data_IF_882781353643
#
_entry.id   IF_882781353643
#
_cell.length_a   1.000
_cell.length_b   1.000
_cell.length_c   1.000
_cell.angle_alpha   90.00
_cell.angle_beta   90.00
_cell.angle_gamma   90.00
#
_symmetry.space_group_name_H-M   'P 1'
#
loop_
_entity.id
_entity.type
_entity.pdbx_description
1 polymer ?
#
# COMPACT_ATOMS: atom_id res chain seq x y z
N UNK A 1 -27.89 0.67 -0.93
CA UNK A 1 -26.55 -0.43 -1.61
C UNK A 1 -25.68 -1.65 -0.44
N UNK A 2 -25.43 -2.69 -1.06
CA UNK A 2 -24.63 -3.25 -0.35
C UNK A 2 -23.58 -3.85 -0.35
N UNK A 3 -22.32 -3.46 -0.46
CA UNK A 3 -21.05 -3.60 -0.67
C UNK A 3 -19.69 -5.05 0.60
N UNK A 4 -19.74 -5.36 -0.07
CA UNK A 4 -18.59 -6.37 0.16
C UNK A 4 -17.00 -5.79 -0.53
N UNK A 5 -16.17 -5.57 1.06
CA UNK A 5 -14.44 -4.95 0.39
C UNK A 5 -14.30 -6.73 0.83
N UNK A 6 -13.23 -7.14 -0.25
CA UNK A 6 -12.15 -8.05 0.15
C UNK A 6 -10.67 -7.40 0.14
N UNK A 7 -10.26 -7.08 1.57
CA UNK A 7 -8.81 -6.63 1.52
C UNK A 7 -7.61 -7.52 1.60
N UNK A 8 -6.42 -6.78 1.21
CA UNK A 8 -5.32 -7.79 0.63
C UNK A 8 -4.24 -7.51 2.12
N UNK A 9 -4.91 -7.44 3.03
CA UNK A 9 -4.04 -7.08 4.77
C UNK A 9 -4.96 -7.87 6.00
N UNK A 10 -4.52 -8.11 7.11
CA UNK A 10 -5.68 -8.35 8.18
C UNK A 10 -6.12 -7.02 8.97
N UNK A 11 -7.22 -7.47 8.78
CA UNK A 11 -8.40 -6.11 9.82
C UNK A 11 -8.09 -7.05 11.16
N UNK A 12 -8.28 -5.55 11.94
CA UNK A 12 -8.65 -5.95 13.93
C UNK A 12 -10.67 -5.53 13.60
N UNK A 13 -10.84 -6.72 13.91
CA UNK A 13 -12.68 -6.41 14.03
C UNK A 13 -12.87 -6.09 15.86
N UNK A 14 -13.02 -4.64 16.25
CA UNK A 14 -12.46 -4.50 17.33
C UNK A 14 -13.99 -3.27 17.81
N UNK A 15 -14.37 -3.24 18.84
CA UNK A 15 -16.13 -2.58 19.45
C UNK A 15 -15.73 -1.41 19.66
N UNK A 16 -14.39 -1.14 19.62
CA UNK A 16 -13.94 0.90 19.80
C UNK A 16 -12.47 0.75 18.83
N UNK A 17 -12.77 2.28 18.64
CA UNK A 17 -11.40 2.29 18.12
C UNK A 17 -10.15 2.15 18.80
N UNK A 18 -9.42 1.67 18.46
CA UNK A 18 -8.17 0.65 18.56
C UNK A 18 -7.14 1.69 19.18
N UNK A 19 -6.49 1.79 20.18
CA UNK A 19 -5.20 2.87 20.24
C UNK A 19 -4.10 2.03 19.50
N UNK A 20 -3.44 3.07 18.83
CA UNK A 20 -2.13 2.54 18.11
C UNK A 20 -2.39 1.80 17.04
N UNK A 21 -3.20 1.64 16.36
CA UNK A 21 -3.97 1.45 15.19
C UNK A 21 -4.58 2.27 13.86
N UNK A 22 -4.08 2.42 12.77
CA UNK A 22 -4.67 3.50 12.17
C UNK A 22 -5.77 2.77 11.52
N UNK A 23 -6.27 3.94 10.65
CA UNK A 23 -7.54 3.39 9.64
C UNK A 23 -6.18 2.80 7.77
N UNK A 24 -6.73 2.03 7.73
CA UNK A 24 -8.00 1.20 7.41
C UNK A 24 -7.52 0.11 8.33
N UNK A 25 -7.16 -0.91 9.04
CA UNK A 25 -6.19 -1.70 9.81
C UNK A 25 -7.20 -1.68 11.06
N UNK A 26 -8.55 -1.75 11.20
CA UNK A 26 -9.36 -1.87 11.92
C UNK A 26 -10.71 -1.78 11.08
N UNK A 27 -12.06 -2.83 11.72
CA UNK A 27 -13.49 -2.35 11.45
C UNK A 27 -14.53 -2.36 12.97
N UNK A 28 -14.78 -1.44 12.85
CA UNK A 28 -15.78 -1.06 14.39
C UNK A 28 -17.36 -1.29 14.06
N UNK A 29 -17.94 -2.41 14.73
CA UNK A 29 -19.64 -2.13 14.38
C UNK A 29 -19.69 -0.74 14.50
N UNK A 30 -21.47 -0.22 13.49
CA UNK A 30 -21.56 0.73 13.43
C UNK A 30 -20.81 2.01 12.55
N UNK A 31 -19.44 1.90 13.03
CA UNK A 31 -18.79 2.99 11.70
C UNK A 31 -19.08 2.30 10.74
N UNK A 32 -18.35 3.67 9.81
CA UNK A 32 -18.49 3.70 8.19
C UNK A 32 -16.71 2.94 8.27
N UNK A 33 -16.33 2.02 7.56
CA UNK A 33 -14.98 1.63 6.93
C UNK A 33 -14.20 2.42 6.74
N UNK A 34 -13.36 3.11 6.75
CA UNK A 34 -12.20 4.13 6.47
C UNK A 34 -12.43 4.45 4.88
N UNK A 35 -12.41 3.84 4.35
CA UNK A 35 -12.52 4.03 2.36
C UNK A 35 -13.78 3.93 2.52
N UNK A 36 -15.08 4.42 2.76
CA UNK A 36 -16.52 4.82 2.30
C UNK A 36 -16.95 5.50 3.58
N UNK A 37 -15.92 6.29 4.50
CA UNK A 37 -16.03 7.33 5.16
C UNK A 37 -16.85 8.58 4.82
N UNK A 38 -16.95 8.90 3.59
CA UNK A 38 -17.54 9.92 2.77
C UNK A 38 -18.66 9.50 1.69
N UNK A 39 -19.20 8.10 1.93
CA UNK A 39 -20.23 7.94 1.31
C UNK A 39 -21.26 8.19 2.26
N UNK A 40 -22.67 7.79 1.39
CA UNK A 40 -24.10 7.74 2.10
C UNK A 40 -24.48 6.70 3.46
N UNK A 41 -25.36 7.19 4.00
CA UNK A 41 -25.32 6.32 5.25
C UNK A 41 -26.18 5.25 4.78
N UNK A 42 -27.05 5.30 3.52
CA UNK A 42 -27.84 3.93 2.83
C UNK A 42 -26.81 3.40 2.49
N UNK A 43 -25.49 3.37 2.06
CA UNK A 43 -24.40 2.38 1.83
C UNK A 43 -23.69 1.74 3.19
N UNK A 44 -24.30 0.35 3.18
CA UNK A 44 -23.58 -0.75 3.88
C UNK A 44 -22.48 -1.36 3.42
N UNK A 45 -21.19 -1.74 4.51
CA UNK A 45 -20.25 -2.08 4.27
C UNK A 45 -19.63 -3.17 4.73
N UNK A 46 -19.36 -4.61 4.55
CA UNK A 46 -18.74 -6.09 4.88
C UNK A 46 -17.60 -5.57 4.61
N UNK A 47 -16.41 -5.82 5.36
CA UNK A 47 -15.25 -6.37 4.72
C UNK A 47 -14.65 -7.51 5.07
N UNK A 48 -13.72 -8.02 4.92
CA UNK A 48 -13.52 -9.73 4.69
C UNK A 48 -11.77 -9.34 4.45
N UNK A 49 -11.28 -10.03 5.07
CA UNK A 49 -9.62 -9.59 4.95
C UNK A 49 -9.08 -11.11 4.94
N UNK A 50 -7.83 -11.45 4.66
CA UNK A 50 -7.11 -12.65 4.30
C UNK A 50 -6.71 -13.88 5.41
N UNK A 51 -7.33 -13.62 6.22
CA UNK A 51 -7.15 -14.47 7.07
C UNK A 51 -7.46 -16.00 6.98
N UNK A 52 -6.33 -17.09 7.22
CA UNK A 52 -6.97 -17.75 6.79
C UNK A 52 -6.32 -19.45 7.71
N UNK A 53 -6.01 -20.41 7.72
CA UNK A 53 -5.37 -21.12 8.40
C UNK A 53 -3.91 -21.17 8.48
N UNK A 54 -3.08 -20.88 9.35
CA UNK A 54 -1.70 -21.17 9.44
C UNK A 54 -0.88 -21.93 8.30
N UNK A 55 -1.26 -22.80 8.13
CA UNK A 55 -0.63 -23.55 6.65
C UNK A 55 -1.08 -22.92 5.24
N UNK A 56 -2.44 -23.17 5.18
CA UNK A 56 -2.81 -21.98 4.13
C UNK A 56 -2.16 -20.74 3.59
N UNK A 57 -2.23 -19.74 4.74
CA UNK A 57 -1.53 -18.30 4.88
C UNK A 57 -0.44 -18.44 4.43
N UNK A 58 0.23 -19.22 4.72
CA UNK A 58 1.51 -19.43 4.16
C UNK A 58 1.83 -19.74 3.24
N UNK A 59 1.19 -20.80 2.60
CA UNK A 59 0.71 -21.27 0.87
C UNK A 59 0.55 -20.03 0.29
N UNK A 60 -0.34 -19.29 0.88
CA UNK A 60 -1.12 -18.44 0.00
C UNK A 60 -0.87 -17.25 -0.14
N UNK A 61 0.62 -16.63 0.58
CA UNK A 61 1.45 -15.81 0.68
C UNK A 61 3.07 -16.19 -0.36
N UNK A 62 3.50 -17.25 0.22
CA UNK A 62 4.51 -17.84 -0.31
C UNK A 62 5.11 -18.22 -1.98
N UNK A 63 3.40 -18.98 -2.10
CA UNK A 63 3.83 -19.90 -3.19
C UNK A 63 2.57 -19.35 -4.78
N UNK A 64 1.62 -18.84 -4.29
CA UNK A 64 0.99 -18.38 -5.18
C UNK A 64 0.54 -17.17 -5.07
N UNK A 65 0.73 -16.54 -3.78
CA UNK A 65 0.36 -14.86 -3.72
C UNK A 65 -0.99 -14.10 -4.28
N UNK A 66 -2.02 -15.31 -3.97
CA UNK A 66 -3.39 -14.87 -4.07
C UNK A 66 -4.36 -15.64 -3.06
N UNK A 67 -5.17 -14.67 -2.59
CA UNK A 67 -5.82 -15.70 -1.46
C UNK A 67 -7.21 -16.23 -1.57
N UNK A 68 -7.28 -17.90 -1.71
CA UNK A 68 -7.87 -18.69 -2.32
C UNK A 68 -9.45 -18.33 -0.73
N UNK A 69 -8.84 -18.73 -0.07
CA UNK A 69 -9.63 -18.66 1.23
C UNK A 69 -10.65 -17.45 1.36
N UNK A 70 -10.36 -16.83 1.23
CA UNK A 70 -11.02 -15.19 1.58
C UNK A 70 -12.21 -15.29 0.60
N UNK A 71 -12.09 -15.78 -0.80
CA UNK A 71 -13.05 -15.96 -1.60
C UNK A 71 -13.91 -17.13 -1.41
N UNK A 72 -13.58 -18.25 -1.03
CA UNK A 72 -14.59 -19.38 -0.40
C UNK A 72 -14.84 -19.07 0.27
N UNK A 73 -14.86 -18.14 2.10
CA UNK A 73 -15.43 -17.52 2.84
C UNK A 73 -16.75 -16.78 2.24
N UNK A 74 -16.65 -16.25 1.31
CA UNK A 74 -18.03 -14.96 1.17
C UNK A 74 -18.25 -16.16 -0.12
N UNK A 75 -17.94 -16.99 -1.08
CA UNK A 75 -18.86 -17.17 -2.09
C UNK A 75 -20.44 -17.67 -1.78
N UNK A 76 -20.68 -18.34 -0.45
CA UNK A 76 -22.13 -18.49 0.36
C UNK A 76 -23.11 -17.21 -0.13
N UNK A 77 -23.04 -16.05 0.00
CA UNK A 77 -23.22 -14.48 0.62
C UNK A 77 -23.01 -13.76 -0.84
N UNK A 78 -22.25 -13.90 -1.87
CA UNK A 78 -22.34 -12.80 -2.79
C UNK A 78 -23.31 -12.63 -3.22
N UNK A 79 -24.51 -13.17 -3.25
CA UNK A 79 -25.76 -12.73 -4.06
C UNK A 79 -26.74 -11.93 -2.91
N UNK A 80 -25.86 -11.60 -1.79
CA UNK A 80 -26.61 -10.63 -0.94
C UNK A 80 -26.22 -8.82 -1.59
N UNK A 81 -25.47 -8.47 -2.32
CA UNK A 81 -24.24 -7.83 -2.16
C UNK A 81 -24.30 -7.20 -3.84
N UNK A 82 -24.61 -5.81 -3.89
CA UNK A 82 -24.99 -5.13 -4.97
C UNK A 82 -23.01 -4.99 -5.83
N UNK A 83 -22.37 -4.72 -4.71
CA UNK A 83 -20.97 -4.33 -5.59
C UNK A 83 -20.28 -5.64 -4.59
N UNK A 84 -18.94 -5.92 -4.97
CA UNK A 84 -17.73 -6.87 -4.84
C UNK A 84 -16.25 -5.79 -4.89
N UNK A 85 -16.19 -5.29 -3.97
CA UNK A 85 -14.81 -4.29 -4.30
C UNK A 85 -13.66 -5.46 -3.35
N UNK A 86 -12.29 -5.43 -4.78
CA UNK A 86 -11.64 -6.34 -4.34
C UNK A 86 -10.34 -4.91 -4.23
N UNK A 87 -9.64 -5.05 -3.01
CA UNK A 87 -8.46 -4.18 -2.97
C UNK A 87 -7.01 -4.96 -3.18
N UNK A 88 -6.75 -4.75 -4.82
CA UNK A 88 -5.59 -5.30 -5.23
C UNK A 88 -6.11 -6.81 -6.32
N UNK A 89 -5.54 -7.55 -7.26
CA UNK A 89 -5.75 -8.60 -7.86
C UNK A 89 -5.43 -9.73 -7.07
N UNK A 90 -4.56 -9.66 -5.60
CA UNK A 90 -4.37 -10.86 -5.35
C UNK A 90 -5.84 -11.20 -4.68
N UNK A 91 -6.29 -10.41 -3.83
CA UNK A 91 -7.96 -10.85 -3.22
C UNK A 91 -8.75 -10.78 -4.63
N UNK A 92 -8.72 -10.47 -5.79
CA UNK A 92 -9.75 -10.46 -6.86
C UNK A 92 -9.68 -11.40 -7.50
N UNK A 93 -8.63 -12.26 -7.79
CA UNK A 93 -8.00 -13.29 -9.10
C UNK A 93 -9.15 -14.10 -8.74
N UNK A 94 -9.00 -14.84 -7.33
CA UNK A 94 -9.71 -16.09 -7.30
C UNK A 94 -11.40 -16.11 -7.76
N UNK A 95 -11.82 -15.07 -7.20
CA UNK A 95 -13.13 -14.56 -7.92
C UNK A 95 -13.74 -14.36 -8.98
N UNK A 96 -12.40 -13.98 -9.42
CA UNK A 96 -12.60 -13.52 -10.82
C UNK A 96 -12.76 -15.09 -11.85
N UNK A 97 -11.71 -15.86 -11.26
CA UNK A 97 -11.59 -16.97 -12.02
C UNK A 97 -12.89 -18.16 -12.04
N UNK A 98 -13.77 -17.27 -10.54
CA UNK A 98 -14.86 -18.27 -9.99
C UNK A 98 -15.88 -17.80 -11.08
N UNK A 99 -15.93 -16.39 -11.43
CA UNK A 99 -17.27 -15.75 -12.25
C UNK A 99 -16.83 -15.98 -13.94
N UNK A 100 -15.47 -16.48 -14.04
CA UNK A 100 -15.45 -17.03 -15.34
C UNK A 100 -16.01 -18.32 -15.56
N UNK A 101 -15.59 -19.08 -14.77
CA UNK A 101 -16.22 -20.71 -14.83
C UNK A 101 -17.57 -21.10 -14.36
N UNK A 102 -18.07 -20.46 -13.39
CA UNK A 102 -18.85 -20.54 -13.15
C UNK A 102 -20.40 -19.41 -13.36
N UNK A 103 -20.41 -18.06 -13.67
CA UNK A 103 -21.09 -17.05 -13.93
C UNK A 103 -21.05 -16.13 -12.97
N UNK A 104 -21.99 -14.88 -13.62
CA UNK A 104 -20.87 -13.92 -12.88
C UNK A 104 -22.11 -13.48 -11.69
N UNK A 105 -23.08 -14.08 -11.51
CA UNK A 105 -23.89 -13.46 -10.38
C UNK A 105 -24.84 -12.09 -10.29
N UNK A 106 -25.70 -11.74 -9.70
CA UNK A 106 -26.37 -10.50 -9.26
C UNK A 106 -25.34 -9.43 -9.46
N UNK A 107 -23.94 -9.65 -8.47
CA UNK A 107 -23.13 -8.57 -8.05
C UNK A 107 -22.00 -8.21 -9.41
N UNK A 108 -21.77 -6.71 -9.15
CA UNK A 108 -20.58 -6.39 -9.67
C UNK A 108 -19.59 -6.39 -9.47
N UNK A 109 -18.46 -6.76 -9.94
CA UNK A 109 -16.83 -7.05 -9.12
C UNK A 109 -16.24 -5.93 -9.74
N UNK A 110 -15.56 -4.92 -9.20
CA UNK A 110 -14.50 -3.90 -9.04
C UNK A 110 -13.24 -4.19 -8.46
N UNK A 111 -12.08 -3.94 -9.32
CA UNK A 111 -10.76 -3.84 -8.49
C UNK A 111 -9.98 -2.53 -8.86
N UNK A 112 -9.26 -2.64 -7.27
CA UNK A 112 -8.09 -1.31 -6.61
C UNK A 112 -6.86 -1.64 -7.53
N UNK A 113 -7.04 -1.44 -8.74
CA UNK A 113 -5.67 -1.72 -9.03
C UNK A 113 -4.25 -1.44 -8.50
N UNK A 114 -3.85 -1.41 -7.28
CA UNK A 114 -2.27 -1.19 -6.77
C UNK A 114 -1.13 -1.66 -7.17
N UNK A 115 -1.21 -1.74 -8.17
CA UNK A 115 -0.06 -3.21 -9.44
C UNK A 115 0.04 -4.04 -9.15
N UNK A 116 -1.22 -4.71 -9.49
CA UNK A 116 -1.48 -6.40 -9.08
C UNK A 116 -1.40 -6.58 -10.85
N UNK A 117 -1.51 -5.65 -11.61
CA UNK A 117 -1.77 -6.20 -13.13
C UNK A 117 -0.36 -6.21 -13.48
N UNK A 118 0.52 -5.09 -13.11
CA UNK A 118 2.03 -4.79 -13.66
C UNK A 118 2.75 -5.43 -13.31
N UNK A 119 2.56 -6.18 -12.33
CA UNK A 119 3.62 -7.29 -11.66
C UNK A 119 3.66 -8.84 -12.48
N UNK A 120 2.46 -8.45 -13.52
CA UNK A 120 2.78 -9.77 -13.98
C UNK A 120 4.10 -9.29 -15.20
N UNK A 121 5.17 -9.99 -15.51
CA UNK A 121 5.64 -9.85 -16.92
C UNK A 121 4.61 -9.92 -17.90
N UNK A 122 5.19 -9.09 -19.07
CA UNK A 122 4.39 -9.13 -20.24
C UNK A 122 4.21 -9.96 -21.17
N UNK A 123 4.70 -11.56 -20.63
CA UNK A 123 4.39 -12.90 -20.99
C UNK A 123 4.62 -13.45 -20.29
N UNK A 124 3.77 -15.14 -20.61
CA UNK A 124 4.36 -16.12 -19.69
C UNK A 124 2.71 -16.47 -19.18
N UNK A 125 2.99 -17.57 -18.20
CA UNK A 125 1.39 -18.10 -17.83
C UNK A 125 0.50 -17.20 -16.88
N UNK A 126 1.35 -16.46 -16.13
CA UNK A 126 0.61 -15.54 -14.93
C UNK A 126 0.23 -14.75 -16.06
N UNK A 127 0.41 -13.92 -16.98
CA UNK A 127 0.11 -13.14 -18.02
C UNK A 127 -1.45 -13.66 -18.74
N UNK A 128 -1.10 -14.96 -18.81
CA UNK A 128 -2.41 -15.49 -19.56
C UNK A 128 -3.66 -15.83 -18.73
N UNK A 129 -3.23 -16.30 -17.27
CA UNK A 129 -4.08 -16.41 -15.68
C UNK A 129 -4.65 -14.98 -15.69
N UNK A 130 -3.98 -13.76 -15.51
CA UNK A 130 -4.54 -12.74 -15.10
C UNK A 130 -5.50 -12.57 -16.67
N UNK A 131 -5.05 -12.40 -17.72
CA UNK A 131 -5.91 -12.35 -18.73
C UNK A 131 -7.41 -13.02 -18.82
N UNK A 132 -7.28 -14.10 -18.67
CA UNK A 132 -8.62 -15.07 -18.78
C UNK A 132 -9.62 -14.70 -17.24
N UNK A 133 -8.75 -14.49 -16.01
CA UNK A 133 -9.66 -14.03 -14.48
C UNK A 133 -10.24 -12.72 -15.10
N UNK A 134 -9.72 -11.65 -15.49
CA UNK A 134 -10.10 -10.58 -15.36
C UNK A 134 -11.14 -9.62 -16.32
N UNK A 135 -11.24 -10.19 -17.27
CA UNK A 135 -12.02 -10.57 -18.40
C UNK A 135 -13.81 -10.70 -17.72
N UNK A 136 -13.52 -11.38 -16.03
CA UNK A 136 -15.03 -11.04 -15.72
C UNK A 136 -14.94 -10.18 -14.38
N UNK A 137 -13.93 -9.04 -14.91
CA UNK A 137 -14.42 -7.69 -14.11
C UNK A 137 -15.41 -6.82 -14.88
N UNK A 138 -16.23 -5.77 -14.26
CA UNK A 138 -17.25 -4.90 -13.98
C UNK A 138 -16.48 -3.57 -14.37
N UNK A 139 -15.39 -3.54 -13.41
CA UNK A 139 -14.71 -2.50 -13.51
C UNK A 139 -13.32 -2.80 -12.72
N UNK A 140 -12.22 -1.72 -13.35
CA UNK A 140 -11.20 -1.41 -12.59
C UNK A 140 -10.97 0.13 -12.23
N UNK A 141 -10.57 0.10 -10.76
CA UNK A 141 -9.83 1.68 -10.46
C UNK A 141 -8.41 1.36 -10.29
N UNK A 142 -7.46 2.19 -11.38
CA UNK A 142 -6.26 2.25 -11.07
C UNK A 142 -5.96 3.71 -10.75
N UNK A 143 -4.71 3.87 -10.45
CA UNK A 143 -4.00 5.34 -9.45
C UNK A 143 -3.21 5.51 -9.86
N UNK A 144 -2.44 5.37 -11.41
CA UNK A 144 -0.92 5.56 -11.58
C UNK A 144 -1.39 5.54 -13.20
N UNK A 145 -1.24 6.76 -13.83
CA UNK A 145 -1.33 7.07 -15.42
C UNK A 145 -0.55 6.26 -16.05
N UNK A 146 0.27 6.15 -15.80
CA UNK A 146 1.46 4.82 -16.47
C UNK A 146 0.64 3.72 -16.96
N UNK A 147 0.12 3.14 -15.30
CA UNK A 147 -0.77 1.46 -15.98
C UNK A 147 -1.95 1.86 -17.34
N UNK A 148 -2.12 2.71 -17.34
CA UNK A 148 -3.18 2.60 -18.77
C UNK A 148 -2.44 1.90 -20.00
N UNK A 149 -0.85 2.27 -20.38
CA UNK A 149 -0.48 1.53 -21.43
C UNK A 149 -0.30 0.19 -20.80
N UNK A 150 0.21 -0.36 -20.09
CA UNK A 150 0.01 -1.81 -19.69
C UNK A 150 -1.24 -2.24 -20.18
N UNK A 151 -2.59 -1.95 -19.82
CA UNK A 151 -3.97 -2.24 -19.91
C UNK A 151 -3.92 -2.31 -21.18
N UNK A 152 -3.68 -1.33 -22.21
CA UNK A 152 -3.82 -1.06 -23.71
C UNK A 152 -3.04 -2.31 -24.47
N UNK A 153 -1.63 -2.33 -23.91
CA UNK A 153 -0.78 -3.40 -24.71
C UNK A 153 -1.27 -4.84 -24.10
N UNK A 154 -1.61 -5.34 -22.77
CA UNK A 154 -1.98 -6.69 -22.11
C UNK A 154 -3.65 -6.50 -21.71
N UNK A 155 -4.27 -6.04 -21.41
CA UNK A 155 -5.59 -5.65 -20.58
C UNK A 155 -6.75 -4.92 -21.96
N UNK A 156 -6.53 -5.14 -23.43
CA UNK A 156 -7.31 -3.70 -23.81
C UNK A 156 -9.12 -4.37 -23.91
N UNK A 157 -9.37 -5.35 -23.12
CA UNK A 157 -11.05 -5.07 -22.87
C UNK A 157 -11.55 -4.50 -21.31
N UNK A 158 -10.17 -4.01 -20.50
CA UNK A 158 -10.45 -3.45 -19.35
C UNK A 158 -10.29 -1.85 -19.74
N UNK A 159 -9.79 -1.27 -20.72
CA UNK A 159 -9.79 0.31 -21.18
C UNK A 159 -11.05 0.66 -20.98
N UNK A 160 -12.19 0.25 -21.48
CA UNK A 160 -13.63 0.68 -21.30
C UNK A 160 -14.42 1.10 -19.86
N UNK A 161 -13.54 -0.20 -19.22
CA UNK A 161 -14.08 -0.41 -17.43
C UNK A 161 -13.24 0.21 -16.91
N UNK A 162 -12.19 0.56 -17.09
CA UNK A 162 -10.82 1.30 -16.32
C UNK A 162 -11.36 2.98 -15.70
N UNK A 163 -11.25 3.22 -14.70
CA UNK A 163 -10.85 4.53 -14.37
C UNK A 163 -10.03 5.20 -13.61
N UNK A 164 -9.39 6.29 -13.49
CA UNK A 164 -8.15 6.77 -12.82
C UNK A 164 -9.02 7.50 -11.96
N UNK A 165 -8.30 7.57 -10.82
CA UNK A 165 -8.31 7.78 -9.62
C UNK A 165 -6.92 7.90 -8.55
N UNK A 166 -6.14 9.01 -8.77
CA UNK A 166 -5.30 9.26 -7.97
C UNK A 166 -5.23 8.80 -6.63
N UNK A 167 -4.09 8.38 -6.44
CA UNK A 167 -3.99 8.24 -4.83
C UNK A 167 -4.25 9.66 -4.03
N UNK A 168 -5.03 9.55 -2.87
CA UNK A 168 -4.84 10.51 -2.26
C UNK A 168 -3.60 10.41 -0.75
N UNK A 169 -3.65 11.80 -0.05
CA UNK A 169 -3.51 11.68 1.97
C UNK A 169 -4.60 12.24 1.99
N UNK A 170 -4.56 11.78 3.62
CA UNK A 170 -5.30 12.56 4.47
C UNK A 170 -4.92 13.83 4.83
N UNK A 171 -5.09 14.74 4.29
CA UNK A 171 -4.62 16.04 4.46
C UNK A 171 -5.23 16.80 5.97
N UNK A 172 -6.52 16.18 6.38
CA UNK A 172 -6.97 16.51 7.55
C UNK A 172 -6.15 16.01 8.72
N UNK A 173 -5.45 14.64 8.67
CA UNK A 173 -4.46 13.95 9.54
C UNK A 173 -3.08 14.74 9.35
N UNK A 174 -2.52 14.77 8.08
CA UNK A 174 -1.10 14.97 7.60
C UNK A 174 -1.08 16.61 8.04
N UNK A 175 -1.43 17.63 8.40
CA UNK A 175 -1.46 18.71 8.42
C UNK A 175 0.16 19.33 9.75
N UNK A 176 0.84 20.66 9.16
CA UNK A 176 2.03 20.56 9.97
C UNK A 176 1.43 20.89 11.06
N UNK A 177 1.69 21.27 12.29
CA UNK A 177 1.46 21.87 13.34
C UNK A 177 1.31 23.10 13.96
N UNK A 178 1.46 23.70 12.82
CA UNK A 178 1.52 25.62 12.91
C UNK A 178 2.58 25.96 13.83
N UNK A 179 3.24 25.03 14.63
CA UNK A 179 4.05 25.40 15.61
C UNK A 179 5.28 25.50 15.43
N UNK A 180 5.91 27.06 15.53
CA UNK A 180 7.81 26.49 14.99
C UNK A 180 8.67 25.55 15.62
N UNK A 181 9.08 25.01 15.22
CA UNK A 181 9.45 23.47 15.66
C UNK A 181 10.88 24.11 15.75
N UNK A 182 12.07 24.40 16.77
CA UNK A 182 13.26 24.97 16.96
C UNK A 182 14.08 23.56 15.96
N UNK A 183 14.95 23.76 15.47
CA UNK A 183 15.69 22.85 14.74
C UNK A 183 17.22 22.58 15.46
N UNK A 184 17.13 22.49 17.28
CA UNK A 184 18.39 22.59 17.60
C UNK A 184 19.27 21.29 17.07
N UNK A 185 18.37 20.29 16.31
CA UNK A 185 19.79 19.01 15.50
C UNK A 185 18.95 19.23 14.53
N UNK A 186 19.56 19.71 13.42
CA UNK A 186 19.09 19.03 11.86
C UNK A 186 19.07 17.96 11.19
N UNK A 187 18.03 17.31 10.70
CA UNK A 187 18.44 15.92 10.29
C UNK A 187 17.35 15.47 9.00
N UNK A 188 18.58 14.93 7.65
CA UNK A 188 17.52 14.69 6.62
C UNK A 188 16.44 13.26 7.09
N UNK A 189 15.86 13.46 6.72
CA UNK A 189 14.55 11.90 6.98
C UNK A 189 14.41 11.05 5.54
N UNK A 190 15.00 9.58 5.97
CA UNK A 190 14.27 8.88 4.82
C UNK A 190 13.74 7.92 5.53
N UNK A 191 12.03 7.95 4.69
CA UNK A 191 11.15 6.93 5.19
C UNK A 191 10.93 5.63 4.54
N UNK A 192 10.55 3.86 4.77
CA UNK A 192 10.04 3.24 4.13
C UNK A 192 10.49 1.80 3.79
N UNK A 193 9.68 1.09 3.40
CA UNK A 193 10.38 -0.37 3.50
C UNK A 193 10.44 -0.90 2.05
N UNK A 194 10.07 -0.66 0.99
CA UNK A 194 9.88 -0.88 -0.30
C UNK A 194 10.83 -0.18 -0.95
N UNK A 195 11.46 -1.20 -1.90
CA UNK A 195 12.43 -0.68 -2.97
C UNK A 195 13.17 0.55 -2.94
N UNK A 196 13.64 0.77 -1.48
CA UNK A 196 14.46 1.80 -1.55
C UNK A 196 15.89 1.43 -1.84
N UNK A 197 16.49 2.58 -2.51
CA UNK A 197 18.05 2.37 -2.87
C UNK A 197 18.63 2.72 -1.92
N UNK A 198 19.10 2.18 -0.36
CA UNK A 198 19.47 2.47 0.81
C UNK A 198 20.96 2.65 0.62
N UNK A 199 21.57 2.00 -0.42
CA UNK A 199 23.11 2.00 -0.66
C UNK A 199 23.46 3.01 -1.30
N UNK A 200 22.87 3.82 -2.11
CA UNK A 200 23.05 4.77 -3.07
C UNK A 200 23.08 6.48 -1.80
N UNK A 201 21.84 5.94 -1.19
CA UNK A 201 21.54 7.28 -0.27
C UNK A 201 22.81 6.85 0.82
N UNK A 202 23.17 6.20 1.09
CA UNK A 202 24.46 6.49 2.40
C UNK A 202 25.93 6.40 1.59
N UNK A 203 26.10 6.07 0.54
CA UNK A 203 27.14 6.49 -0.03
C UNK A 203 27.37 7.78 -0.84
N UNK A 204 25.89 8.40 -0.92
CA UNK A 204 25.84 9.74 -0.96
C UNK A 204 26.06 10.63 -0.10
N UNK A 205 25.35 10.14 1.15
CA UNK A 205 25.53 10.59 2.53
C UNK A 205 27.15 10.79 3.26
N UNK A 206 27.55 9.82 2.97
CA UNK A 206 29.04 9.67 3.18
C UNK A 206 30.44 10.37 2.57
N UNK A 207 30.06 10.60 1.30
CA UNK A 207 30.84 11.19 0.54
C UNK A 207 30.64 12.73 0.64
N UNK A 208 28.78 13.54 1.02
CA UNK A 208 29.00 14.83 1.14
C UNK A 208 29.44 15.00 2.72
N UNK A 209 29.52 14.14 3.29
CA UNK A 209 30.38 14.81 4.94
C UNK A 209 31.46 14.76 4.38
N UNK A 210 32.70 13.71 3.64
CA UNK A 210 33.84 14.03 3.87
C UNK A 210 34.07 15.29 2.93
N UNK A 211 33.38 15.46 2.14
CA UNK A 211 33.35 16.77 1.31
C UNK A 211 33.30 17.84 2.00
N UNK A 212 32.72 17.52 3.09
CA UNK A 212 32.67 19.03 4.56
C UNK A 212 33.57 19.25 5.32
N UNK A 213 33.99 17.69 5.67
CA UNK A 213 35.25 17.82 6.47
C UNK A 213 36.05 18.17 5.86
N UNK A 214 36.53 18.04 4.51
CA UNK A 214 38.05 18.22 4.10
C UNK A 214 37.40 20.20 4.10
N UNK A 215 36.74 20.74 4.13
CA UNK A 215 36.35 22.46 3.71
C UNK A 215 36.42 23.13 5.26
N UNK A 216 35.87 22.45 6.36
CA UNK A 216 35.88 22.97 7.69
C UNK A 216 36.27 22.40 8.70
N UNK A 217 37.11 22.10 9.32
CA UNK A 217 37.35 20.79 10.44
C UNK A 217 36.57 21.22 11.48
N UNK A 218 35.63 22.85 12.08
CA UNK A 218 34.74 22.62 12.69
C UNK A 218 33.20 22.72 11.78
N UNK A 219 32.92 22.37 10.75
CA UNK A 219 31.77 22.64 10.20
C UNK A 219 31.19 21.46 10.19
N UNK A 220 31.64 20.37 11.04
CA UNK A 220 30.92 19.18 10.72
C UNK A 220 29.88 19.23 12.44
N UNK A 221 29.69 20.18 13.33
CA UNK A 221 28.89 19.95 13.98
C UNK A 221 27.52 20.27 13.84
N UNK A 222 27.31 21.35 12.64
CA UNK A 222 26.40 21.89 11.95
C UNK A 222 25.95 20.82 10.68
N UNK A 223 26.60 19.63 10.03
CA UNK A 223 26.27 18.84 9.05
C UNK A 223 24.69 18.03 9.48
N UNK A 224 24.06 18.22 8.96
CA UNK A 224 22.53 17.14 9.27
C UNK A 224 22.81 15.72 9.00
N UNK A 225 22.60 15.20 10.40
CA UNK A 225 22.56 13.74 10.80
C UNK A 225 21.59 13.52 9.85
N UNK A 226 21.77 12.15 9.31
CA UNK A 226 21.18 11.29 8.29
C UNK A 226 20.05 10.40 9.10
N UNK A 227 19.13 10.38 9.29
CA UNK A 227 17.52 9.57 9.81
C UNK A 227 17.36 8.66 8.92
N UNK A 228 17.28 7.19 9.40
CA UNK A 228 16.04 6.24 8.68
C UNK A 228 15.18 5.56 9.52
N UNK A 229 14.33 5.79 9.12
CA UNK A 229 12.91 4.93 9.84
C UNK A 229 12.82 3.60 8.67
N UNK A 230 13.48 2.44 9.42
CA UNK A 230 13.76 0.83 8.20
C UNK A 230 13.44 0.54 9.60
N UNK A 231 12.90 -1.27 8.36
CA UNK A 231 12.91 -2.40 9.64
C UNK A 231 13.80 -3.35 9.72
N UNK A 232 14.87 -3.32 8.56
CA UNK A 232 16.01 -3.53 8.68
C UNK A 232 17.58 -2.55 9.09
N UNK A 233 18.25 -3.42 10.09
CA UNK A 233 19.04 -3.05 10.55
C UNK A 233 20.27 -2.82 9.72
N UNK A 234 21.17 -1.52 9.49
CA UNK A 234 22.14 -1.70 8.65
C UNK A 234 23.51 -2.41 8.85
N UNK A 235 24.01 -2.65 7.88
CA UNK A 235 25.27 -4.04 7.88
C UNK A 235 26.49 -3.55 8.91
N UNK A 236 26.80 -1.94 8.82
CA UNK A 236 27.80 -1.36 9.86
C UNK A 236 27.12 0.07 10.47
N UNK A 237 27.97 0.38 11.00
CA UNK A 237 27.71 2.16 11.43
C UNK A 237 28.55 2.91 10.21
N UNK A 238 27.44 4.18 10.29
CA UNK A 238 27.77 4.98 9.39
C UNK A 238 27.76 6.29 10.55
N UNK A 239 29.20 7.16 10.24
CA UNK A 239 28.79 8.25 11.23
C UNK A 239 28.17 9.58 10.36
N UNK A 240 27.09 9.61 11.60
CA UNK A 240 25.88 10.71 11.04
C UNK A 240 24.92 10.05 10.85
N UNK A 241 25.08 8.78 11.21
CA UNK A 241 23.80 8.03 10.42
C UNK A 241 22.64 7.85 11.96
N UNK A 242 21.79 7.57 11.91
CA UNK A 242 21.27 7.04 12.65
C UNK A 242 19.25 6.49 12.50
N UNK A 243 19.31 4.86 13.17
CA UNK A 243 18.47 4.24 12.13
C UNK A 243 17.34 3.87 13.59
N UNK A 244 15.96 4.18 13.33
CA UNK A 244 14.93 4.15 14.16
C UNK A 244 13.86 2.80 13.14
N UNK A 245 13.97 1.92 14.17
CA UNK A 245 12.86 0.99 13.44
C UNK A 245 11.35 1.54 13.53
N UNK A 246 10.72 0.75 13.18
CA UNK A 246 9.62 0.94 13.05
C UNK A 246 8.61 2.01 14.00
N UNK A 247 7.98 3.00 13.39
CA UNK A 247 7.74 4.12 14.69
C UNK A 247 5.87 3.83 14.20
N UNK A 248 5.25 4.49 15.09
CA UNK A 248 3.87 4.50 14.71
C UNK A 248 2.94 5.48 14.17
N UNK A 249 2.09 6.15 13.08
CA UNK A 249 2.18 7.42 12.24
C UNK A 249 1.80 8.43 12.84
N UNK A 250 1.58 8.74 14.12
CA UNK A 250 1.40 9.92 14.94
C UNK A 250 2.78 9.94 15.45
N UNK A 251 3.67 9.46 15.59
CA UNK A 251 5.06 10.28 15.58
C UNK A 251 6.19 9.94 14.55
N UNK A 252 5.55 9.29 13.21
CA UNK A 252 6.33 9.38 12.06
C UNK A 252 5.57 10.91 11.19
N UNK A 253 4.83 11.63 11.30
CA UNK A 253 4.04 13.26 11.34
C UNK A 253 5.08 14.03 11.67
N UNK A 254 5.58 13.50 13.46
CA UNK A 254 6.36 14.88 14.38
C UNK A 254 7.90 14.28 13.79
N UNK A 255 8.23 13.38 13.31
CA UNK A 255 9.41 12.93 12.25
C UNK A 255 9.70 14.18 10.94
N UNK A 256 8.74 13.84 10.67
CA UNK A 256 8.89 15.01 9.07
C UNK A 256 8.70 16.10 9.32
N UNK A 257 7.36 16.47 10.27
CA UNK A 257 7.84 18.00 10.46
C UNK A 257 9.35 18.47 10.93
N UNK A 258 9.32 18.11 12.14
CA UNK A 258 11.15 18.03 12.41
C UNK A 258 11.89 18.45 11.53
N UNK A 259 12.03 17.29 10.36
CA UNK A 259 13.22 17.19 9.52
C UNK A 259 13.52 18.54 8.88
N UNK A 260 14.94 18.47 8.43
CA UNK A 260 15.08 19.83 7.09
C UNK A 260 14.45 19.34 6.37
N UNK A 261 14.56 17.85 5.63
CA UNK A 261 13.99 17.97 4.47
C UNK A 261 13.67 16.21 4.40
N UNK A 262 13.08 15.75 3.69
CA UNK A 262 12.98 14.28 3.48
C UNK A 262 13.30 14.03 2.39
N UNK A 263 14.37 12.71 1.92
CA UNK A 263 15.00 11.84 0.91
C UNK A 263 13.49 10.56 0.76
N UNK A 264 14.20 10.56 -0.82
CA UNK A 264 12.84 9.25 -1.23
C UNK A 264 13.98 8.44 -2.33
N UNK A 265 15.25 7.80 -1.93
CA UNK A 265 15.74 7.62 -2.83
C UNK A 265 14.97 5.86 -3.44
N UNK A 266 14.56 5.59 -4.74
CA UNK A 266 13.75 4.67 -5.01
C UNK A 266 14.76 3.98 -6.08
N UNK A 267 15.24 2.64 -5.93
CA UNK A 267 15.38 1.47 -7.32
C UNK A 267 15.03 1.83 -7.95
N UNK A 268 15.86 1.78 -9.27
CA UNK A 268 15.19 1.54 -10.68
C UNK A 268 14.11 0.66 -11.00
N UNK A 269 13.22 0.47 -11.64
CA UNK A 269 12.91 -0.77 -11.97
C UNK A 269 13.14 -0.87 -13.64
N UNK A 270 13.81 -2.19 -13.56
CA UNK A 270 13.98 -2.63 -14.98
C UNK A 270 12.93 -3.30 -15.13
#
# INVERSE_FOLDING_TARGET
>A
MKILMLVNWKVAYENQIPEGKQPPDYVVPGQKYWFFRYLSDDISVDVVDIRSFPWLERFEKEKIRFYIWQTLKVLPKLNQYDLVLSHGMQSGIVLCLWRRLFGHGKYKHIVFDIGGFNSAKEEGKALKLMQFASKSLDGVIYHTKSQITYYEKCHPWLLSKSRYIAFGTDAEYFQPTGTPIEKENPYILCVGYHKRDWDTLLQAYEKLRNLQKGRNQDGLADFPKLKLIRKEKLDREYDGVETVGFIPVTQLIKEIEKATFCVLPLQSFN
#
